data_IF_906594669557
#
_entry.id   IF_906594669557
#
_cell.length_a   1.000
_cell.length_b   1.000
_cell.length_c   1.000
_cell.angle_alpha   90.00
_cell.angle_beta   90.00
_cell.angle_gamma   90.00
#
_symmetry.space_group_name_H-M   'P 1'
#
loop_
_entity.id
_entity.type
_entity.pdbx_description
1 polymer ?
#
# COMPACT_ATOMS: atom_id res chain seq x y z
N UNK A 1 36.52 -3.47 -41.00
CA UNK A 1 36.93 -2.46 -39.71
C UNK A 1 35.49 -1.19 -39.51
N UNK A 2 34.40 -1.95 -39.07
CA UNK A 2 33.65 -1.11 -38.01
C UNK A 2 32.47 -2.07 -37.83
N UNK A 3 32.74 -2.45 -36.58
CA UNK A 3 31.45 -3.19 -35.43
C UNK A 3 30.54 -2.08 -35.10
N UNK A 4 29.21 -2.15 -35.67
CA UNK A 4 28.37 -1.00 -34.90
C UNK A 4 28.00 -1.05 -33.41
N UNK A 5 27.79 -0.04 -33.09
CA UNK A 5 27.91 0.32 -31.74
C UNK A 5 26.23 0.11 -31.35
N UNK A 6 26.60 -0.80 -30.07
CA UNK A 6 25.09 -1.33 -29.17
C UNK A 6 25.31 -0.68 -28.01
N UNK A 7 24.94 0.33 -27.72
CA UNK A 7 24.75 1.56 -26.62
C UNK A 7 23.43 2.02 -26.28
N UNK A 8 22.20 1.23 -25.87
CA UNK A 8 21.31 1.67 -25.89
C UNK A 8 20.47 0.97 -24.72
N UNK A 9 20.80 1.08 -23.26
CA UNK A 9 20.34 0.18 -22.62
C UNK A 9 21.10 0.71 -20.83
N UNK A 10 20.28 1.69 -20.85
CA UNK A 10 20.31 1.89 -19.10
C UNK A 10 19.78 3.18 -18.32
N UNK A 11 18.39 3.56 -19.06
CA UNK A 11 17.28 3.86 -18.32
C UNK A 11 16.39 3.18 -17.43
N UNK A 12 16.57 2.08 -16.93
CA UNK A 12 15.44 1.87 -16.18
C UNK A 12 15.77 1.41 -14.62
N UNK A 13 16.59 1.85 -14.14
CA UNK A 13 17.11 1.58 -12.78
C UNK A 13 16.02 2.47 -11.89
N UNK A 14 16.29 3.77 -12.27
CA UNK A 14 16.08 4.88 -10.71
C UNK A 14 14.51 4.73 -10.55
N UNK A 15 13.32 4.11 -11.27
CA UNK A 15 11.87 4.58 -11.00
C UNK A 15 11.28 2.96 -10.34
N UNK A 16 12.01 1.87 -10.23
CA UNK A 16 11.90 1.04 -9.62
C UNK A 16 12.69 1.00 -7.78
N UNK A 17 13.83 1.44 -7.80
CA UNK A 17 14.10 2.29 -6.18
C UNK A 17 13.34 2.77 -5.96
N UNK A 18 12.87 3.99 -6.38
CA UNK A 18 11.98 4.87 -6.06
C UNK A 18 10.74 4.31 -5.29
N UNK A 19 9.92 3.67 -6.08
CA UNK A 19 8.79 2.46 -5.36
C UNK A 19 8.75 1.41 -4.78
N UNK A 20 10.22 1.56 -4.39
CA UNK A 20 10.82 0.22 -3.26
C UNK A 20 10.88 1.02 -2.06
N UNK A 21 11.43 2.32 -2.20
CA UNK A 21 11.09 2.98 -0.83
C UNK A 21 9.91 3.41 -0.18
N UNK A 22 8.98 4.00 -1.46
CA UNK A 22 7.94 4.22 -1.26
C UNK A 22 7.09 3.16 -0.91
N UNK A 23 6.83 2.25 -1.00
CA UNK A 23 6.43 0.93 -0.38
C UNK A 23 7.03 0.60 1.21
N UNK A 24 8.61 0.65 1.25
CA UNK A 24 8.85 0.53 2.53
C UNK A 24 8.22 1.67 3.28
N UNK A 25 8.70 3.10 3.39
CA UNK A 25 7.68 4.26 3.87
C UNK A 25 6.05 4.01 4.18
N UNK A 26 5.47 3.22 3.33
CA UNK A 26 4.36 2.86 3.51
C UNK A 26 3.56 1.85 4.30
N UNK A 27 4.91 0.63 4.37
CA UNK A 27 4.81 -0.66 5.09
C UNK A 27 4.77 -0.24 6.25
N UNK A 28 5.64 1.14 6.84
CA UNK A 28 6.16 1.81 8.27
C UNK A 28 4.66 2.58 8.67
N UNK A 29 4.00 3.24 7.77
CA UNK A 29 2.70 3.97 8.11
C UNK A 29 1.85 2.64 8.91
N UNK A 30 1.81 1.89 7.91
CA UNK A 30 0.73 0.86 8.38
C UNK A 30 0.94 -0.23 9.25
N UNK A 31 2.37 -0.24 10.01
CA UNK A 31 2.92 -1.06 10.95
C UNK A 31 2.17 -0.02 12.36
N UNK A 32 2.61 1.08 11.95
CA UNK A 32 2.49 2.25 13.12
C UNK A 32 1.37 2.24 13.47
N UNK A 33 0.02 2.60 12.56
CA UNK A 33 -1.12 3.06 12.47
C UNK A 33 -2.77 1.66 12.45
N UNK A 34 -2.14 0.76 11.80
CA UNK A 34 -3.25 -0.13 11.07
C UNK A 34 -2.92 -1.45 11.67
N UNK A 35 -1.98 -1.78 11.92
CA UNK A 35 -1.37 -3.41 12.74
C UNK A 35 -2.27 -4.14 13.81
N UNK A 36 -2.93 -3.20 14.43
CA UNK A 36 -3.51 -3.02 16.19
C UNK A 36 -4.77 -3.97 15.43
N UNK A 37 -5.58 -3.85 14.10
CA UNK A 37 -6.48 -4.34 13.54
C UNK A 37 -6.29 -5.08 12.37
N UNK A 38 -5.40 -5.02 11.23
CA UNK A 38 -5.35 -5.30 10.12
C UNK A 38 -3.84 -6.36 9.97
N UNK A 39 -3.98 -7.62 9.23
CA UNK A 39 -2.86 -7.85 8.66
C UNK A 39 -2.28 -7.40 7.61
N UNK A 40 -1.08 -6.14 8.36
CA UNK A 40 -0.67 -5.55 7.07
C UNK A 40 0.24 -6.24 6.32
N UNK A 41 0.94 -7.82 6.22
CA UNK A 41 1.80 -8.28 5.31
C UNK A 41 1.30 -9.30 4.13
N UNK A 42 1.93 -10.06 3.30
CA UNK A 42 1.61 -10.86 2.85
C UNK A 42 0.94 -12.03 2.95
N UNK A 43 1.29 -12.59 4.29
CA UNK A 43 0.44 -13.40 4.84
C UNK A 43 -0.03 -13.14 6.90
N UNK A 44 -0.63 -14.32 7.53
CA UNK A 44 -1.10 -13.90 8.55
C UNK A 44 -2.82 -13.74 8.62
N UNK A 45 -3.08 -13.80 10.07
CA UNK A 45 -4.74 -13.12 10.04
C UNK A 45 -4.23 -12.02 10.71
N UNK A 46 -5.62 -11.18 10.71
CA UNK A 46 -5.97 -9.75 11.41
C UNK A 46 -6.29 -10.11 12.47
N UNK A 47 -5.43 -9.21 14.02
CA UNK A 47 -5.63 -9.10 14.98
C UNK A 47 -7.28 -9.17 15.32
N UNK A 48 -8.21 -8.38 14.59
CA UNK A 48 -9.21 -8.37 14.16
C UNK A 48 -9.88 -8.90 13.44
N UNK A 49 -10.88 -10.02 13.72
CA UNK A 49 -11.23 -10.54 12.65
C UNK A 49 -12.29 -10.10 11.75
N UNK A 50 -12.90 -9.16 11.74
CA UNK A 50 -13.99 -7.99 11.25
C UNK A 50 -13.01 -6.73 9.88
N UNK A 51 -11.58 -7.23 10.66
CA UNK A 51 -10.73 -6.31 9.90
C UNK A 51 -10.03 -6.67 8.49
N UNK A 52 -10.42 -6.79 7.51
CA UNK A 52 -9.71 -7.52 6.55
C UNK A 52 -8.27 -7.12 6.34
N UNK A 53 -7.34 -8.60 6.08
CA UNK A 53 -6.01 -8.42 5.89
C UNK A 53 -5.76 -7.74 4.08
N UNK A 54 -4.79 -6.80 4.78
CA UNK A 54 -4.44 -5.71 3.82
C UNK A 54 -4.27 -6.42 2.15
N UNK A 55 -3.77 -7.61 1.82
CA UNK A 55 -3.45 -8.74 0.55
C UNK A 55 -4.34 -8.71 -0.17
N UNK A 56 -5.92 -8.40 0.33
CA UNK A 56 -6.81 -8.95 -0.09
C UNK A 56 -7.91 -7.62 -0.71
N UNK A 57 -7.51 -6.80 -0.08
CA UNK A 57 -8.35 -5.64 -0.62
C UNK A 57 -9.00 -5.28 -1.56
N UNK A 58 -7.98 -5.53 -2.86
CA UNK A 58 -8.56 -5.55 -4.17
C UNK A 58 -9.16 -6.15 -4.90
N UNK A 59 -9.99 -7.66 -4.00
CA UNK A 59 -10.58 -8.05 -4.32
C UNK A 59 -11.94 -8.19 -3.73
N UNK A 60 -12.23 -6.65 -2.96
CA UNK A 60 -13.55 -6.50 -2.20
C UNK A 60 -13.89 -5.08 -2.92
N UNK A 61 -12.81 -4.16 -3.56
CA UNK A 61 -13.34 -2.89 -3.99
C UNK A 61 -12.04 -1.76 -4.53
N UNK A 62 -12.03 -1.26 -5.56
CA UNK A 62 -11.02 -1.10 -6.11
C UNK A 62 -9.73 0.15 -4.95
N UNK A 63 -8.62 0.22 -5.26
CA UNK A 63 -7.90 0.67 -4.49
C UNK A 63 -7.69 1.99 -4.62
N UNK A 64 -8.01 2.56 -5.80
CA UNK A 64 -8.03 3.80 -6.15
C UNK A 64 -8.95 4.77 -4.60
N UNK A 65 -10.25 3.83 -4.73
CA UNK A 65 -11.38 4.24 -3.39
C UNK A 65 -10.61 4.56 -2.16
N UNK A 66 -9.65 3.79 -1.92
CA UNK A 66 -9.32 4.09 -0.55
C UNK A 66 -8.70 5.68 -0.53
N UNK A 67 -8.02 6.10 -2.05
CA UNK A 67 -7.36 7.26 -1.72
C UNK A 67 -8.03 8.20 -0.97
N UNK A 68 -9.21 8.47 -2.12
CA UNK A 68 -9.83 9.50 -1.26
C UNK A 68 -10.60 9.20 0.04
N UNK A 69 -10.87 7.86 0.55
CA UNK A 69 -11.56 7.89 1.52
C UNK A 69 -10.23 8.05 2.87
N UNK A 70 -9.05 7.83 2.67
CA UNK A 70 -7.82 7.87 3.40
C UNK A 70 -7.53 9.68 3.70
N UNK A 71 -8.11 9.53 2.64
CA UNK A 71 -7.66 11.94 2.64
C UNK A 71 -8.63 12.48 3.49
N UNK A 72 -10.06 11.64 3.45
CA UNK A 72 -11.47 12.35 3.68
C UNK A 72 -11.60 12.11 5.23
N UNK A 73 -10.72 10.71 5.78
CA UNK A 73 -10.92 10.58 6.72
C UNK A 73 -11.61 8.97 6.97
N UNK A 74 -11.21 8.20 6.42
CA UNK A 74 -12.03 6.81 6.29
C UNK A 74 -12.86 5.98 7.11
N UNK A 75 -14.19 6.27 7.21
CA UNK A 75 -15.04 5.58 8.14
C UNK A 75 -15.98 4.48 7.39
N UNK A 76 -15.59 3.37 7.95
CA UNK A 76 -16.19 1.64 7.46
C UNK A 76 -16.83 1.18 8.75
N UNK A 77 -17.80 1.24 7.89
CA UNK A 77 -19.50 0.56 8.92
C UNK A 77 -18.93 -0.40 10.05
N UNK A 78 -20.06 -0.84 11.38
CA UNK A 78 -19.64 -1.31 11.84
C UNK A 78 -20.06 -2.82 12.23
N UNK A 79 -19.32 -3.37 13.53
CA UNK A 79 -19.35 -5.03 13.42
C UNK A 79 -18.02 -5.22 14.17
N UNK A 80 -17.48 -4.54 14.89
CA UNK A 80 -15.55 -4.70 15.37
C UNK A 80 -15.39 -3.06 16.14
N UNK A 81 -14.02 -3.50 16.32
CA UNK A 81 -13.35 -1.86 16.90
C UNK A 81 -13.40 -1.05 15.48
N UNK A 82 -14.07 0.55 15.98
CA UNK A 82 -13.77 1.46 15.02
C UNK A 82 -12.88 1.54 14.42
N UNK A 83 -12.96 1.54 13.14
CA UNK A 83 -11.36 1.87 12.48
C UNK A 83 -11.18 3.55 12.99
N UNK A 84 -9.88 4.16 13.40
CA UNK A 84 -9.61 4.98 14.05
C UNK A 84 -9.63 5.86 12.62
N UNK A 85 -9.65 7.84 12.69
CA UNK A 85 -9.84 8.38 11.80
C UNK A 85 -8.19 8.68 11.88
N UNK A 86 -7.24 8.55 10.53
CA UNK A 86 -6.33 8.98 10.44
C UNK A 86 -6.10 10.42 9.60
N UNK A 87 -5.07 11.23 10.08
CA UNK A 87 -4.51 12.39 8.93
C UNK A 87 -3.60 12.25 8.60
N UNK A 88 -3.44 11.76 7.03
CA UNK A 88 -2.57 11.47 6.67
C UNK A 88 -2.04 12.85 5.60
N UNK A 89 -1.00 13.18 5.24
CA UNK A 89 -0.37 14.19 4.17
C UNK A 89 -0.84 13.03 3.14
N UNK A 90 -0.59 13.67 1.55
CA UNK A 90 -0.96 13.15 0.48
C UNK A 90 0.24 12.36 0.20
N UNK A 91 1.50 12.65 0.55
CA UNK A 91 2.62 12.22 0.43
C UNK A 91 2.31 10.37 1.04
N UNK A 92 1.73 10.46 2.15
CA UNK A 92 1.81 9.49 2.92
C UNK A 92 0.33 8.39 2.87
N UNK A 93 -0.45 8.96 1.53
CA UNK A 93 -1.55 7.74 1.71
C UNK A 93 -0.69 7.66 0.32
N UNK A 94 -0.15 8.22 -0.45
CA UNK A 94 0.52 7.44 -1.73
C UNK A 94 1.47 6.47 -1.51
N UNK A 95 2.54 6.35 -0.87
CA UNK A 95 3.21 5.55 -0.17
C UNK A 95 2.37 4.51 0.77
N UNK A 96 1.16 4.48 1.69
CA UNK A 96 0.83 4.06 2.45
C UNK A 96 -0.24 2.29 1.02
N UNK A 97 -0.71 3.27 -0.18
CA UNK A 97 -1.13 2.79 -1.09
C UNK A 97 -0.46 1.94 -2.24
N UNK A 98 0.77 2.85 -2.44
CA UNK A 98 1.94 2.01 -3.33
C UNK A 98 2.47 0.36 -2.28
N UNK A 99 2.42 0.75 -0.88
CA UNK A 99 2.80 -0.76 -0.62
C UNK A 99 1.36 -1.29 -0.37
N UNK A 100 -0.35 -1.26 -0.02
CA UNK A 100 -0.70 -2.27 -0.07
C UNK A 100 -1.31 -2.29 -1.59
N UNK A 101 -0.91 -1.79 -2.76
CA UNK A 101 -0.96 -2.13 -4.32
C UNK A 101 0.22 -3.54 -4.29
N UNK A 102 1.17 -3.04 -3.51
CA UNK A 102 2.56 -4.07 -3.70
C UNK A 102 2.36 -5.82 -3.00
N UNK A 103 1.50 -5.81 -2.85
CA UNK A 103 1.28 -6.73 -1.37
C UNK A 103 -0.04 -7.65 -1.94
N UNK A 104 -1.54 -7.06 -2.71
CA UNK A 104 -2.24 -8.00 -3.30
C UNK A 104 -1.85 -9.24 -3.76
N UNK A 105 -2.96 -9.96 -3.46
CA UNK A 105 -3.08 -11.89 -3.49
C UNK A 105 -4.22 -11.43 -5.05
N UNK A 106 -3.52 -12.00 -6.22
CA UNK A 106 -5.04 -12.08 -7.05
C UNK A 106 -5.45 -12.84 -6.87
#
# INVERSE_FOLDING_TARGET
MMRLAVVLLAIFTCAAATAADEAARGRAIAAANCSRCHAIGKTGKSPNPASPPFRTLAGKYPLENLEEALAEGIVVGHGGLEMPRFQFSPEQIDALLTYITSIQSK
#
